data_IF_261902787903
#
_entry.id   IF_261902787903
#
_cell.length_a   1.000
_cell.length_b   1.000
_cell.length_c   1.000
_cell.angle_alpha   90.00
_cell.angle_beta   90.00
_cell.angle_gamma   90.00
#
_symmetry.space_group_name_H-M   'P 1'
#
loop_
_entity.id
_entity.type
_entity.pdbx_description
1 polymer ?
#
# COMPACT_ATOMS: atom_id res chain seq x y z
N UNK A 1 -3.71 -20.53 -20.67
CA UNK A 1 -4.59 -20.98 -19.21
C UNK A 1 -3.76 -22.17 -18.39
N UNK A 2 -3.65 -22.67 -17.08
CA UNK A 2 -3.28 -23.57 -16.58
C UNK A 2 -4.13 -23.74 -15.42
N UNK A 3 -4.01 -25.10 -14.83
CA UNK A 3 -3.90 -25.78 -13.67
C UNK A 3 -3.54 -25.01 -12.24
N UNK A 4 -5.03 -24.36 -11.69
CA UNK A 4 -4.64 -23.98 -10.80
C UNK A 4 -3.82 -24.62 -9.53
N UNK A 5 -3.18 -23.83 -8.67
CA UNK A 5 -2.40 -24.63 -7.74
C UNK A 5 -3.52 -25.79 -6.46
N UNK A 6 -3.21 -26.49 -6.67
CA UNK A 6 -4.46 -27.85 -5.90
C UNK A 6 -4.44 -27.15 -4.39
N UNK A 7 -3.32 -26.44 -3.85
CA UNK A 7 -4.09 -25.05 -1.97
C UNK A 7 -5.30 -24.44 -2.53
N UNK A 8 -4.78 -23.56 -3.67
CA UNK A 8 -5.95 -22.60 -4.41
C UNK A 8 -7.06 -23.36 -4.50
N UNK A 9 -7.34 -24.57 -5.18
CA UNK A 9 -8.41 -25.12 -5.58
C UNK A 9 -9.41 -25.73 -3.93
N UNK A 10 -8.55 -26.06 -3.25
CA UNK A 10 -9.11 -26.27 -2.26
C UNK A 10 -9.64 -25.45 -0.85
N UNK A 11 -8.69 -24.31 -1.02
CA UNK A 11 -9.58 -23.14 -0.71
C UNK A 11 -10.94 -22.96 -1.07
N UNK A 12 -10.80 -22.45 -2.82
CA UNK A 12 -12.23 -22.48 -3.43
C UNK A 12 -13.74 -23.33 -3.12
N UNK A 13 -12.71 -24.97 -2.42
CA UNK A 13 -13.96 -25.72 -2.41
C UNK A 13 -14.68 -25.24 -1.47
N UNK A 14 -14.06 -24.89 -0.51
CA UNK A 14 -14.14 -24.56 0.69
C UNK A 14 -15.01 -23.39 1.40
N UNK A 15 -14.83 -22.48 -0.07
CA UNK A 15 -15.02 -20.89 0.01
C UNK A 15 -17.05 -21.29 -0.55
N UNK A 16 -17.08 -22.57 -1.16
CA UNK A 16 -18.18 -23.01 -2.06
C UNK A 16 -18.42 -22.38 -3.56
N UNK A 17 -17.11 -21.95 -3.78
CA UNK A 17 -16.82 -20.83 -5.11
C UNK A 17 -17.00 -22.12 -6.37
N UNK A 18 -16.26 -23.22 -6.03
CA UNK A 18 -16.34 -24.26 -7.12
C UNK A 18 -17.60 -24.72 -7.51
N UNK A 19 -18.60 -24.43 -8.67
CA UNK A 19 -19.71 -25.42 -8.66
C UNK A 19 -20.42 -26.06 -8.34
N UNK A 20 -21.66 -26.16 -7.63
CA UNK A 20 -22.11 -27.51 -7.23
C UNK A 20 -22.57 -27.25 -6.26
N UNK A 21 -24.19 -27.78 -5.40
CA UNK A 21 -24.49 -28.09 -4.73
C UNK A 21 -23.72 -29.46 -3.36
N UNK A 22 -23.63 -28.94 -1.88
CA UNK A 22 -22.72 -30.57 -1.64
C UNK A 22 -23.93 -31.52 -1.29
N UNK A 23 -24.65 -32.02 -2.49
CA UNK A 23 -25.10 -34.09 -2.49
C UNK A 23 -24.23 -34.51 -2.00
N UNK A 24 -24.29 -34.57 -0.84
CA UNK A 24 -23.82 -36.03 0.07
C UNK A 24 -22.34 -36.69 -0.15
N UNK A 25 -21.57 -36.06 0.37
CA UNK A 25 -20.46 -36.58 -0.09
C UNK A 25 -19.45 -37.35 -1.39
N UNK A 26 -19.97 -36.80 -2.40
CA UNK A 26 -19.44 -36.90 -4.01
C UNK A 26 -18.70 -35.83 -3.86
N UNK A 27 -17.42 -36.06 -4.72
CA UNK A 27 -16.42 -34.92 -5.26
C UNK A 27 -17.05 -34.07 -5.94
N UNK A 28 -17.12 -33.09 -6.24
CA UNK A 28 -17.86 -32.37 -7.37
C UNK A 28 -17.80 -32.56 -8.93
N UNK A 29 -18.86 -32.92 -9.71
CA UNK A 29 -18.46 -33.21 -10.84
C UNK A 29 -18.20 -32.63 -12.05
N UNK A 30 -17.83 -31.36 -11.88
CA UNK A 30 -16.92 -30.66 -13.27
C UNK A 30 -15.74 -30.60 -13.41
N UNK A 31 -15.06 -30.51 -14.59
CA UNK A 31 -14.11 -30.08 -14.95
C UNK A 31 -13.24 -29.29 -13.78
N UNK A 32 -12.21 -29.25 -13.70
CA UNK A 32 -11.44 -27.83 -12.41
C UNK A 32 -11.15 -26.82 -13.39
N UNK A 33 -11.73 -25.64 -12.94
CA UNK A 33 -11.23 -24.55 -13.44
C UNK A 33 -9.97 -24.49 -13.84
N UNK A 34 -9.71 -23.59 -14.83
CA UNK A 34 -8.27 -23.15 -15.26
C UNK A 34 -8.10 -21.86 -14.98
N UNK A 35 -6.87 -21.05 -15.13
CA UNK A 35 -6.56 -19.88 -14.78
C UNK A 35 -5.24 -19.22 -15.04
N UNK A 36 -4.85 -18.49 -14.38
CA UNK A 36 -3.42 -17.78 -15.21
C UNK A 36 -3.15 -16.82 -13.74
N UNK A 37 -1.49 -17.17 -13.52
CA UNK A 37 -0.73 -16.41 -12.60
C UNK A 37 -0.63 -15.03 -12.82
N UNK A 38 -1.12 -14.17 -12.01
CA UNK A 38 -0.74 -12.64 -12.28
C UNK A 38 0.48 -12.30 -11.53
N UNK A 39 1.36 -11.57 -12.56
CA UNK A 39 2.56 -11.00 -12.17
C UNK A 39 2.29 -9.92 -10.99
N UNK A 40 3.54 -9.17 -10.52
CA UNK A 40 3.72 -8.36 -9.30
C UNK A 40 3.50 -8.36 -8.22
N UNK A 41 3.27 -9.73 -7.63
CA UNK A 41 2.88 -10.11 -6.19
C UNK A 41 4.74 -10.67 -5.71
N UNK A 42 5.56 -10.02 -4.62
CA UNK A 42 6.44 -10.44 -4.24
C UNK A 42 5.92 -11.46 -3.19
N UNK A 43 4.98 -11.13 -2.24
CA UNK A 43 4.67 -11.45 -1.25
C UNK A 43 3.32 -12.68 -0.99
N UNK A 44 3.04 -12.98 -2.32
CA UNK A 44 1.84 -13.88 -2.25
C UNK A 44 1.87 -14.41 -4.02
N UNK A 45 1.09 -15.19 -3.96
CA UNK A 45 0.68 -16.29 -4.91
C UNK A 45 -0.11 -15.60 -5.30
N UNK A 46 -0.74 -14.96 -6.51
CA UNK A 46 -1.79 -14.05 -6.99
C UNK A 46 -2.41 -14.59 -8.64
N UNK A 47 -3.86 -15.53 -8.16
CA UNK A 47 -4.11 -16.04 -10.14
C UNK A 47 -5.29 -15.43 -10.42
N UNK A 48 -5.66 -15.50 -11.64
CA UNK A 48 -6.80 -15.09 -11.92
C UNK A 48 -7.53 -16.27 -12.58
N UNK A 49 -8.55 -16.71 -12.27
CA UNK A 49 -9.31 -18.06 -12.07
C UNK A 49 -10.52 -17.99 -12.57
N UNK A 50 -10.87 -18.31 -14.18
CA UNK A 50 -12.01 -18.73 -14.86
C UNK A 50 -12.74 -19.30 -14.48
N UNK A 51 -14.35 -18.94 -13.53
CA UNK A 51 -15.31 -19.39 -13.17
C UNK A 51 -16.29 -19.64 -13.87
N UNK A 52 -17.51 -20.17 -13.72
CA UNK A 52 -18.81 -20.41 -14.33
C UNK A 52 -19.93 -19.22 -14.16
N UNK A 53 -19.37 -18.22 -13.19
CA UNK A 53 -20.11 -16.84 -12.91
C UNK A 53 -18.85 -15.86 -13.10
N UNK A 54 -17.84 -16.55 -14.26
CA UNK A 54 -17.36 -15.24 -14.49
C UNK A 54 -15.70 -15.21 -13.82
N UNK A 55 -14.39 -14.45 -14.01
CA UNK A 55 -13.12 -14.38 -13.57
C UNK A 55 -13.33 -13.88 -11.88
N UNK A 56 -12.19 -14.43 -11.31
CA UNK A 56 -11.93 -13.94 -10.31
C UNK A 56 -10.44 -13.84 -9.85
N UNK A 57 -10.02 -13.30 -8.96
CA UNK A 57 -8.70 -12.80 -8.48
C UNK A 57 -8.59 -13.85 -7.14
N UNK A 58 -7.34 -14.59 -6.92
CA UNK A 58 -7.41 -15.26 -5.98
C UNK A 58 -5.74 -14.83 -5.00
N UNK A 59 -5.43 -14.85 -4.30
CA UNK A 59 -4.49 -13.83 -3.56
C UNK A 59 -3.81 -15.06 -2.39
N UNK A 60 -3.03 -15.56 -2.36
CA UNK A 60 -2.48 -16.18 -1.23
C UNK A 60 -0.87 -15.98 -0.50
N UNK A 61 -0.80 -15.43 0.57
CA UNK A 61 0.76 -14.92 1.38
C UNK A 61 1.54 -16.02 0.73
N UNK A 62 2.65 -15.97 0.90
CA UNK A 62 3.79 -16.95 1.29
C UNK A 62 4.58 -16.32 2.44
N UNK A 63 5.14 -17.17 3.10
CA UNK A 63 5.93 -17.03 4.45
C UNK A 63 7.18 -16.85 4.16
N UNK A 64 7.68 -16.55 2.67
CA UNK A 64 9.14 -15.57 2.24
C UNK A 64 8.65 -15.18 1.33
N UNK A 65 8.99 -13.38 1.17
CA UNK A 65 8.87 -12.76 0.01
C UNK A 65 10.34 -13.46 -1.16
N UNK A 66 9.93 -12.97 -2.00
CA UNK A 66 9.98 -13.11 -3.27
C UNK A 66 11.39 -11.84 -3.64
N UNK A 67 12.26 -11.53 -2.63
CA UNK A 67 13.11 -10.39 -2.73
C UNK A 67 14.29 -10.47 -2.67
N UNK A 68 15.27 -9.68 -2.94
CA UNK A 68 17.04 -10.15 -2.62
C UNK A 68 17.40 -10.46 -1.36
N UNK A 69 16.65 -9.81 -0.82
CA UNK A 69 16.92 -9.42 0.81
C UNK A 69 16.52 -10.83 1.79
N UNK A 70 16.68 -11.55 2.48
CA UNK A 70 15.94 -12.42 3.31
C UNK A 70 14.75 -11.96 4.09
N UNK A 71 13.79 -11.74 3.50
CA UNK A 71 12.24 -11.10 4.15
C UNK A 71 11.14 -12.14 4.55
N UNK A 72 11.05 -12.09 5.80
CA UNK A 72 10.08 -13.37 6.22
C UNK A 72 8.52 -12.46 7.05
N UNK A 73 7.88 -13.45 6.13
CA UNK A 73 6.51 -12.32 7.03
C UNK A 73 5.41 -13.35 7.35
N UNK A 74 4.49 -13.23 8.28
CA UNK A 74 3.64 -13.90 9.04
C UNK A 74 2.23 -13.85 7.55
N UNK A 75 1.87 -15.03 7.72
CA UNK A 75 1.09 -15.55 6.70
C UNK A 75 -0.57 -14.91 6.95
N UNK A 76 -0.43 -14.83 8.41
CA UNK A 76 -1.79 -14.80 8.80
C UNK A 76 -2.55 -12.65 7.74
N UNK A 77 -1.61 -12.33 7.46
CA UNK A 77 -1.51 -11.11 7.15
C UNK A 77 -2.21 -10.85 6.52
N UNK A 78 -2.88 -12.00 5.25
CA UNK A 78 -3.76 -11.78 4.31
C UNK A 78 -5.26 -12.01 4.84
N UNK A 79 -5.58 -12.28 6.50
CA UNK A 79 -6.78 -12.27 7.34
C UNK A 79 -6.73 -10.33 7.58
N UNK A 80 -6.16 -9.84 7.22
CA UNK A 80 -6.19 -8.50 8.05
C UNK A 80 -6.61 -7.77 6.47
N UNK A 81 -5.65 -7.64 5.21
CA UNK A 81 -6.18 -7.69 4.04
C UNK A 81 -7.51 -7.78 3.98
N UNK A 82 -7.96 -8.90 3.92
CA UNK A 82 -9.61 -9.12 3.89
C UNK A 82 -10.47 -8.38 4.42
N UNK A 83 -10.34 -7.85 6.14
CA UNK A 83 -10.62 -7.20 7.20
C UNK A 83 -10.64 -5.92 7.09
N UNK A 84 -9.62 -5.29 6.39
CA UNK A 84 -9.15 -4.02 5.68
C UNK A 84 -10.57 -4.05 4.73
N UNK A 85 -10.38 -4.55 3.66
CA UNK A 85 -11.25 -4.29 2.09
C UNK A 85 -12.68 -4.37 2.75
N UNK A 86 -13.72 -4.92 3.71
CA UNK A 86 -14.73 -4.89 4.36
C UNK A 86 -14.93 -3.53 5.11
N UNK A 87 -14.19 -2.91 5.96
CA UNK A 87 -14.24 -2.14 6.61
C UNK A 87 -14.13 -1.06 5.22
N UNK A 88 -13.13 -0.80 4.77
CA UNK A 88 -12.44 0.12 3.49
C UNK A 88 -14.06 0.50 2.76
N UNK A 89 -14.72 -0.69 1.91
CA UNK A 89 -15.48 -0.80 0.97
C UNK A 89 -17.07 -0.22 1.53
N UNK A 90 -16.76 -0.62 3.22
CA UNK A 90 -18.36 -0.12 3.74
C UNK A 90 -17.72 1.31 4.06
N UNK A 91 -17.04 2.34 4.13
CA UNK A 91 -16.98 3.16 4.60
C UNK A 91 -16.57 4.27 2.81
N UNK A 92 -16.46 3.73 1.89
CA UNK A 92 -16.10 3.86 0.48
C UNK A 92 -16.44 3.18 -0.73
N UNK A 93 -18.06 2.96 -0.86
CA UNK A 93 -18.02 1.72 -1.78
C UNK A 93 -17.18 2.16 -2.79
N UNK A 94 -16.33 0.73 -3.70
CA UNK A 94 -16.01 0.74 -4.97
C UNK A 94 -14.67 0.90 -4.77
N UNK A 95 -14.30 1.45 -3.49
CA UNK A 95 -12.56 2.12 -2.97
C UNK A 95 -11.96 0.28 -2.62
N UNK A 96 -12.39 -0.60 -3.23
CA UNK A 96 -11.42 -1.91 -3.32
C UNK A 96 -12.26 -3.29 -4.23
N UNK A 97 -11.54 -4.08 -5.01
CA UNK A 97 -12.32 -5.08 -5.40
C UNK A 97 -13.26 -5.53 -4.66
N UNK A 98 -14.32 -6.27 -5.14
CA UNK A 98 -15.28 -7.20 -4.20
C UNK A 98 -14.46 -7.81 -3.34
N UNK A 99 -14.98 -8.52 -2.45
CA UNK A 99 -14.56 -9.14 -1.66
C UNK A 99 -15.47 -10.46 -2.34
N UNK A 100 -15.08 -11.95 -2.61
CA UNK A 100 -15.91 -12.82 -2.96
C UNK A 100 -15.77 -13.93 -2.15
N UNK A 101 -14.88 -14.13 -1.14
CA UNK A 101 -14.26 -15.43 -0.49
C UNK A 101 -13.17 -15.51 0.28
N UNK A 102 -13.12 -15.90 1.68
CA UNK A 102 -11.83 -15.82 2.19
C UNK A 102 -11.86 -17.35 3.03
N UNK A 103 -10.92 -17.88 2.88
CA UNK A 103 -10.57 -19.47 3.69
C UNK A 103 -9.28 -18.84 4.56
N UNK A 104 -9.76 -18.99 5.79
CA UNK A 104 -8.76 -18.26 6.74
C UNK A 104 -8.19 -19.05 7.10
N UNK A 105 -8.14 -20.98 7.00
CA UNK A 105 -7.32 -21.76 7.50
C UNK A 105 -6.34 -21.86 6.51
N UNK A 106 -6.71 -21.60 4.91
CA UNK A 106 -5.28 -21.64 4.31
C UNK A 106 -4.82 -20.17 4.00
N UNK A 107 -5.20 -18.86 4.56
CA UNK A 107 -5.07 -17.35 4.13
C UNK A 107 -5.09 -17.09 2.96
N UNK A 108 -6.05 -17.66 1.77
CA UNK A 108 -6.72 -17.61 0.62
C UNK A 108 -7.80 -16.43 0.80
N UNK A 109 -7.24 -15.54 -0.26
CA UNK A 109 -8.22 -14.32 -0.39
C UNK A 109 -8.85 -14.31 -1.76
N UNK A 110 -10.07 -14.34 -2.03
CA UNK A 110 -11.00 -14.82 -3.49
C UNK A 110 -11.39 -13.21 -3.50
N UNK A 111 -10.85 -12.01 -4.89
CA UNK A 111 -12.13 -11.60 -4.84
C UNK A 111 -12.59 -11.19 -6.13
N UNK A 112 -13.13 -9.70 -6.68
CA UNK A 112 -13.33 -9.46 -8.01
C UNK A 112 -12.26 -9.24 -8.80
N UNK A 113 -11.89 -9.93 -9.64
CA UNK A 113 -10.99 -9.44 -11.08
C UNK A 113 -10.98 -8.64 -11.54
N UNK A 114 -10.40 -7.57 -11.60
CA UNK A 114 -10.39 -6.23 -12.15
C UNK A 114 -9.78 -6.05 -13.64
N UNK A 115 -9.97 -6.18 -14.45
CA UNK A 115 -9.26 -6.29 -16.34
C UNK A 115 -8.47 -5.13 -16.38
N UNK A 116 -6.74 -5.32 -16.52
CA UNK A 116 -6.49 -3.66 -16.24
C UNK A 116 -6.30 -2.91 -17.87
N UNK A 117 -7.54 -3.09 -18.64
CA UNK A 117 -8.01 -2.27 -19.63
C UNK A 117 -8.17 -0.95 -19.45
N UNK A 118 -9.75 -1.47 -18.20
CA UNK A 118 -10.52 -0.34 -17.37
C UNK A 118 -10.02 -0.07 -15.98
N UNK A 119 -9.14 -0.85 -15.90
CA UNK A 119 -8.17 -0.87 -14.02
C UNK A 119 -7.21 -0.29 -14.45
N UNK A 120 -6.32 0.07 -15.09
CA UNK A 120 -4.84 0.49 -15.03
C UNK A 120 -3.80 0.53 -13.80
N UNK A 121 -2.75 0.28 -14.04
CA UNK A 121 -2.08 0.40 -12.56
C UNK A 121 -1.40 1.67 -12.26
N UNK A 122 -1.94 2.44 -11.70
CA UNK A 122 -1.47 3.96 -11.12
C UNK A 122 -0.16 3.54 -11.79
N UNK A 123 1.21 2.74 -10.76
CA UNK A 123 2.38 2.91 -10.96
C UNK A 123 2.54 2.75 -12.61
N UNK A 124 2.14 2.16 -13.50
CA UNK A 124 2.02 1.93 -14.85
C UNK A 124 1.72 3.09 -15.95
N UNK A 125 0.77 3.83 -14.93
CA UNK A 125 0.40 5.17 -15.66
C UNK A 125 1.33 5.78 -15.57
N UNK A 126 2.03 6.23 -14.13
CA UNK A 126 2.81 7.25 -13.78
C UNK A 126 4.04 7.20 -15.23
N UNK A 127 4.78 5.38 -14.44
CA UNK A 127 6.05 5.23 -15.67
C UNK A 127 5.47 5.45 -17.37
N UNK A 128 4.39 5.54 -17.37
CA UNK A 128 4.29 5.77 -18.89
C UNK A 128 3.84 7.15 -19.42
N UNK A 129 4.13 8.03 -18.21
CA UNK A 129 4.43 9.66 -18.09
C UNK A 129 2.80 10.00 -18.24
N UNK A 130 1.72 9.32 -17.64
CA UNK A 130 0.29 9.91 -17.39
C UNK A 130 0.15 10.09 -15.98
N UNK A 131 0.67 11.69 -15.75
CA UNK A 131 0.38 12.38 -14.54
C UNK A 131 -0.88 13.00 -14.37
N UNK A 132 -2.11 12.55 -13.60
CA UNK A 132 -3.01 13.37 -13.29
C UNK A 132 -2.82 14.11 -11.85
N UNK A 133 -3.09 14.92 -11.78
CA UNK A 133 -2.98 15.59 -10.62
C UNK A 133 -4.54 15.42 -9.63
N UNK A 134 -5.70 15.73 -10.71
CA UNK A 134 -6.80 15.61 -10.19
C UNK A 134 -7.29 13.45 -9.56
N UNK A 135 -6.66 13.04 -10.55
CA UNK A 135 -6.58 11.53 -9.82
C UNK A 135 -5.87 11.33 -8.39
N UNK A 136 -4.80 12.09 -8.36
CA UNK A 136 -4.24 12.36 -6.66
C UNK A 136 -4.82 12.61 -5.85
N UNK A 137 -5.75 13.74 -6.07
CA UNK A 137 -6.72 14.26 -5.23
C UNK A 137 -7.82 12.70 -4.79
N UNK A 138 -8.26 12.45 -5.54
CA UNK A 138 -9.26 11.42 -5.66
C UNK A 138 -8.49 10.54 -5.11
N UNK A 139 -7.57 10.14 -4.72
CA UNK A 139 -6.94 9.22 -4.10
C UNK A 139 -6.41 9.07 -3.06
N UNK A 140 -5.94 10.92 -2.37
CA UNK A 140 -6.54 11.91 -0.89
C UNK A 140 -7.90 11.64 -0.87
N UNK A 141 -8.66 11.89 -0.97
CA UNK A 141 -10.20 11.72 -0.76
C UNK A 141 -10.72 10.23 -0.45
N UNK A 142 -10.52 9.49 -1.41
CA UNK A 142 -11.27 8.03 -1.02
C UNK A 142 -10.29 7.39 0.52
N UNK A 143 -9.38 7.59 0.61
CA UNK A 143 -8.28 7.23 1.75
C UNK A 143 -8.52 7.78 2.64
N UNK A 144 -8.88 9.49 3.20
CA UNK A 144 -8.87 10.68 4.17
C UNK A 144 -10.04 9.75 4.62
N UNK A 145 -11.32 9.88 3.44
CA UNK A 145 -12.64 9.35 3.82
C UNK A 145 -12.36 7.68 4.52
N UNK A 146 -12.06 6.85 4.41
CA UNK A 146 -11.64 5.68 5.05
C UNK A 146 -11.11 5.85 6.59
N UNK A 147 -10.19 6.34 6.56
CA UNK A 147 -9.14 7.00 8.03
C UNK A 147 -10.78 7.79 8.59
N UNK A 148 -11.59 8.75 8.37
CA UNK A 148 -12.50 9.51 8.87
C UNK A 148 -13.42 8.72 9.74
N UNK A 149 -13.77 8.05 8.57
CA UNK A 149 -15.00 7.00 8.89
C UNK A 149 -14.51 5.85 9.86
N UNK A 150 -13.31 4.94 10.19
CA UNK A 150 -12.62 4.15 10.66
C UNK A 150 -12.62 4.88 11.66
N UNK A 151 -11.66 6.16 12.24
CA UNK A 151 -11.58 6.76 13.50
C UNK A 151 -12.71 7.13 14.42
N UNK A 152 -13.65 7.55 13.83
CA UNK A 152 -15.27 7.70 14.19
C UNK A 152 -15.77 6.33 14.56
N UNK A 153 -15.13 4.98 14.51
CA UNK A 153 -15.31 3.74 15.41
C UNK A 153 -14.04 3.04 15.46
N UNK A 154 -13.82 3.50 16.84
CA UNK A 154 -13.02 2.92 17.71
C UNK A 154 -12.59 1.39 18.17
N UNK A 155 -14.27 0.92 18.31
CA UNK A 155 -14.23 -0.43 18.45
C UNK A 155 -13.19 -1.27 17.44
N UNK A 156 -13.34 -0.86 16.26
CA UNK A 156 -12.68 -1.64 15.24
C UNK A 156 -11.58 -1.71 15.77
N UNK A 157 -10.55 -1.29 16.14
CA UNK A 157 -9.23 -1.55 16.73
C UNK A 157 -9.12 -2.55 17.02
N UNK A 158 -9.60 -3.66 17.72
CA UNK A 158 -9.99 -5.32 18.23
C UNK A 158 -9.65 -5.57 16.86
N UNK A 159 -10.22 -5.46 16.50
CA UNK A 159 -9.96 -6.13 14.87
C UNK A 159 -8.59 -6.64 13.97
N UNK A 160 -7.81 -5.75 14.39
CA UNK A 160 -6.61 -5.25 13.87
C UNK A 160 -5.00 -5.24 14.90
N UNK A 161 -5.19 -6.16 15.64
CA UNK A 161 -4.00 -6.58 16.84
C UNK A 161 -2.74 -7.00 16.38
N UNK A 162 -2.47 -6.22 15.01
CA UNK A 162 -0.93 -6.16 14.17
C UNK A 162 0.00 -5.17 14.24
N UNK A 163 -0.37 -5.01 15.48
CA UNK A 163 1.30 -3.95 15.46
C UNK A 163 2.61 -4.76 15.01
N UNK A 164 2.84 -6.28 15.85
CA UNK A 164 4.15 -7.19 15.00
C UNK A 164 4.62 -6.96 13.98
N UNK A 165 3.32 -7.49 13.32
CA UNK A 165 3.10 -7.41 11.71
C UNK A 165 3.62 -5.97 11.14
N UNK A 166 2.76 -4.84 11.57
CA UNK A 166 3.03 -3.80 10.68
C UNK A 166 4.78 -3.04 11.23
N UNK A 167 5.50 -3.34 12.40
CA UNK A 167 6.50 -3.06 12.91
C UNK A 167 7.55 -3.89 11.63
N UNK A 168 7.56 -5.37 11.66
CA UNK A 168 8.10 -6.40 11.11
C UNK A 168 7.97 -5.94 9.27
N UNK A 169 7.20 -5.43 9.07
CA UNK A 169 7.32 -5.44 7.35
C UNK A 169 7.51 -4.04 6.92
N UNK A 170 6.74 -2.98 7.95
CA UNK A 170 6.74 -1.56 7.72
C UNK A 170 7.70 -0.83 8.21
N UNK A 171 7.88 -0.82 9.71
CA UNK A 171 8.78 -0.06 10.41
C UNK A 171 10.31 -0.17 10.67
N UNK A 172 10.39 -1.55 10.54
CA UNK A 172 11.68 -2.35 10.14
C UNK A 172 12.65 -1.83 9.30
N UNK A 173 11.80 -2.20 8.12
CA UNK A 173 12.69 -2.66 6.32
C UNK A 173 12.93 -0.92 6.53
N UNK A 174 12.09 -0.03 6.69
CA UNK A 174 12.11 1.27 6.35
C UNK A 174 12.59 2.50 7.36
N UNK A 175 12.61 1.97 8.38
CA UNK A 175 13.43 3.05 9.61
C UNK A 175 14.13 2.57 10.28
N UNK A 176 14.10 1.10 10.56
CA UNK A 176 14.88 0.62 12.35
C UNK A 176 16.35 0.69 10.98
N UNK A 177 16.10 -0.45 9.63
CA UNK A 177 17.57 -0.48 9.44
C UNK A 177 18.37 0.41 8.79
N UNK A 178 17.39 1.12 7.98
CA UNK A 178 17.95 2.59 7.70
C UNK A 178 18.74 3.55 9.00
N UNK A 179 18.12 3.29 10.00
CA UNK A 179 19.01 3.84 11.07
C UNK A 179 20.37 3.00 11.12
N UNK A 180 20.33 1.83 11.05
CA UNK A 180 21.60 0.89 11.44
C UNK A 180 22.54 1.08 10.08
N UNK A 181 22.40 1.99 9.18
CA UNK A 181 23.07 2.21 7.84
C UNK A 181 23.50 3.71 7.83
N UNK A 182 22.65 4.11 8.59
CA UNK A 182 23.14 6.07 9.01
C UNK A 182 22.86 6.47 10.28
N UNK A 183 24.41 6.03 10.97
CA UNK A 183 24.05 6.15 12.64
C UNK A 183 23.94 7.76 13.16
N UNK A 184 24.69 8.77 12.54
CA UNK A 184 24.01 9.82 12.68
C UNK A 184 22.33 10.10 12.75
N UNK A 185 21.47 9.30 12.14
CA UNK A 185 20.17 9.57 11.72
C UNK A 185 19.41 8.48 12.76
N UNK A 186 19.85 7.56 13.25
CA UNK A 186 19.50 6.28 14.51
C UNK A 186 18.58 7.20 15.04
N UNK A 187 19.10 8.17 15.71
CA UNK A 187 18.19 8.72 16.40
C UNK A 187 16.34 9.25 16.71
N UNK A 188 16.79 9.83 15.19
CA UNK A 188 15.92 10.38 14.41
C UNK A 188 14.56 9.33 13.76
N UNK A 189 15.20 8.30 13.35
CA UNK A 189 14.43 6.98 13.34
C UNK A 189 13.65 6.45 14.38
N UNK A 190 14.35 6.57 15.25
CA UNK A 190 13.72 5.74 16.54
C UNK A 190 12.64 6.45 16.91
N UNK A 191 13.12 7.75 17.06
CA UNK A 191 11.57 8.88 17.33
C UNK A 191 10.50 8.73 16.33
N UNK A 192 10.88 9.03 15.15
CA UNK A 192 9.76 8.33 14.43
C UNK A 192 8.96 7.14 13.99
N UNK A 193 9.72 5.96 14.58
CA UNK A 193 9.61 4.99 14.79
C UNK A 193 7.88 4.15 15.68
N UNK A 194 8.81 5.22 17.32
CA UNK A 194 7.82 5.25 18.64
C UNK A 194 6.99 6.32 18.11
N UNK A 195 6.97 7.82 17.42
CA UNK A 195 5.90 8.30 17.31
C UNK A 195 5.07 7.83 16.71
N UNK A 196 5.01 7.02 15.56
CA UNK A 196 4.37 6.34 14.72
C UNK A 196 3.55 5.51 15.27
N UNK A 197 4.33 4.44 16.25
CA UNK A 197 3.55 3.37 17.25
C UNK A 197 2.52 3.72 18.14
N UNK A 198 3.16 4.88 19.24
CA UNK A 198 1.90 5.98 20.21
C UNK A 198 0.82 6.68 19.01
N UNK A 199 0.09 6.88 17.85
CA UNK A 199 -0.43 7.34 17.39
C UNK A 199 -1.19 6.07 17.34
N UNK A 200 -2.55 5.25 18.00
CA UNK A 200 -3.85 4.89 17.26
C UNK A 200 -4.58 4.87 17.08
N UNK A 201 -4.92 5.96 15.70
CA UNK A 201 -6.17 6.86 15.67
C UNK A 201 -7.28 6.24 14.53
N UNK A 202 -6.56 5.71 13.90
CA UNK A 202 -7.62 5.17 12.98
C UNK A 202 -7.12 3.57 11.74
N UNK A 203 -7.81 3.02 10.95
CA UNK A 203 -7.68 2.17 10.37
C UNK A 203 -6.49 2.50 9.47
N UNK A 204 -5.51 1.59 9.19
CA UNK A 204 -4.45 2.44 8.26
C UNK A 204 -4.04 0.96 7.08
N UNK A 205 -4.16 1.29 5.93
CA UNK A 205 -3.33 0.08 4.95
C UNK A 205 -2.15 0.23 5.22
N UNK A 206 -1.05 0.56 5.41
CA UNK A 206 0.14 0.17 6.15
C UNK A 206 1.00 0.28 4.17
N UNK A 207 0.42 0.22 3.16
CA UNK A 207 0.72 0.39 2.10
C UNK A 207 0.57 0.97 0.84
N UNK A 208 0.29 2.33 0.82
CA UNK A 208 -0.76 3.09 0.27
C UNK A 208 0.74 3.66 -0.68
N UNK A 209 0.63 2.92 -2.04
CA UNK A 209 1.71 3.65 -2.70
C UNK A 209 1.05 3.45 -4.28
N UNK A 210 1.95 3.75 -5.20
CA UNK A 210 1.05 3.43 -6.85
C UNK A 210 0.79 2.09 -7.31
N UNK A 211 2.10 1.42 -6.87
CA UNK A 211 1.32 -0.23 -7.41
C UNK A 211 0.47 -1.03 -6.72
N UNK A 212 -0.22 -0.30 -5.63
CA UNK A 212 -1.15 -0.94 -5.37
C UNK A 212 -2.70 -0.53 -5.21
N UNK A 213 -2.82 0.73 -6.34
CA UNK A 213 -3.55 1.59 -6.74
C UNK A 213 -3.75 1.18 -7.91
N UNK A 214 -5.32 0.73 -8.75
CA UNK A 214 -5.84 0.93 -9.68
C UNK A 214 -6.52 2.01 -9.86
N UNK A 215 -6.66 2.76 -11.02
CA UNK A 215 -7.39 4.08 -11.29
C UNK A 215 -8.64 3.30 -12.02
N UNK A 216 -9.74 2.84 -11.66
CA UNK A 216 -10.76 2.44 -11.79
C UNK A 216 -11.79 3.49 -12.84
N UNK A 217 -12.91 3.41 -13.46
CA UNK A 217 -13.63 4.25 -13.75
C UNK A 217 -14.38 5.04 -12.18
N UNK A 218 -14.28 5.03 -11.22
CA UNK A 218 -15.45 5.27 -10.55
C UNK A 218 -14.78 5.91 -9.31
N UNK A 219 -13.13 5.71 -9.63
CA UNK A 219 -12.13 6.56 -8.95
C UNK A 219 -11.06 5.55 -9.01
N UNK A 220 -10.27 5.54 -7.51
CA UNK A 220 -9.08 4.58 -7.33
C UNK A 220 -9.65 3.78 -6.47
N UNK A 221 -9.19 2.44 -6.68
CA UNK A 221 -9.44 1.00 -6.07
C UNK A 221 -7.72 0.84 -5.26
N UNK A 222 -7.87 0.22 -4.18
CA UNK A 222 -6.74 -0.43 -3.60
C UNK A 222 -6.48 -1.57 -3.33
N UNK A 223 -5.26 -1.82 -3.44
CA UNK A 223 -4.48 -3.44 -3.59
C UNK A 223 -4.42 -3.71 -2.71
N UNK A 224 -3.65 -4.85 -1.65
CA UNK A 224 -2.71 -5.44 -0.94
C UNK A 224 -2.13 -4.68 0.47
N UNK A 225 -3.99 -4.62 0.81
CA UNK A 225 -3.63 -4.33 2.47
C UNK A 225 -3.29 -4.72 3.68
N UNK A 226 -1.89 -5.89 3.00
CA UNK A 226 -1.24 -6.77 3.99
C UNK A 226 -0.78 -6.25 5.68
N UNK A 227 -0.83 -5.12 5.46
CA UNK A 227 -0.13 -3.99 5.94
C UNK A 227 -0.49 -3.63 7.45
N UNK A 228 -2.02 -3.67 7.29
CA UNK A 228 -3.58 -2.94 7.68
C UNK A 228 -3.22 -3.09 9.30
N UNK A 229 -3.06 -2.34 9.94
CA UNK A 229 -2.82 -2.15 11.28
C UNK A 229 -4.33 -1.27 11.86
N UNK A 230 -4.21 -0.73 12.98
CA UNK A 230 -4.89 0.27 14.20
C UNK A 230 -3.58 1.25 14.18
N UNK A 231 -3.96 2.42 13.79
CA UNK A 231 -2.60 3.24 13.87
C UNK A 231 -2.72 4.51 13.77
N UNK A 232 -1.34 5.16 12.55
CA UNK A 232 -1.04 5.95 12.36
C UNK A 232 -1.68 6.69 11.07
N UNK A 233 -2.61 7.67 10.69
CA UNK A 233 -3.18 7.44 9.22
C UNK A 233 -2.19 8.98 8.57
N UNK A 234 -0.96 9.34 9.30
CA UNK A 234 0.24 10.06 8.92
C UNK A 234 1.10 8.98 8.06
N UNK A 235 1.04 7.84 8.37
CA UNK A 235 1.72 7.07 7.61
C UNK A 235 1.79 6.58 6.18
N UNK A 236 0.16 6.43 6.43
CA UNK A 236 0.01 6.17 4.52
C UNK A 236 -0.43 7.36 3.64
N UNK A 237 -0.54 8.50 4.38
CA UNK A 237 -0.32 9.93 3.47
C UNK A 237 1.28 10.32 2.75
N UNK A 238 2.05 9.96 3.67
CA UNK A 238 3.75 10.09 3.88
C UNK A 238 4.04 9.05 2.99
N UNK A 239 3.51 7.27 2.98
CA UNK A 239 4.06 6.77 1.83
C UNK A 239 3.61 6.96 0.67
N UNK A 240 2.73 7.57 0.33
CA UNK A 240 2.07 7.55 -1.05
C UNK A 240 2.49 8.97 -1.49
N UNK A 241 3.23 10.17 -0.98
CA UNK A 241 3.77 11.22 -1.40
C UNK A 241 5.31 10.69 -1.64
N UNK A 242 5.56 9.84 -0.92
CA UNK A 242 7.12 9.44 -0.84
C UNK A 242 7.30 9.38 -2.02
N UNK A 243 6.68 8.43 -2.58
CA UNK A 243 6.00 7.38 -4.20
C UNK A 243 6.20 8.62 -5.38
N UNK A 244 5.19 10.02 -5.28
CA UNK A 244 5.12 11.09 -6.06
C UNK A 244 6.48 11.52 -6.40
N UNK A 245 7.07 11.69 -5.15
CA UNK A 245 8.03 12.62 -5.02
C UNK A 245 9.46 12.07 -6.03
N UNK A 246 9.53 10.77 -5.51
CA UNK A 246 10.19 9.48 -5.84
C UNK A 246 10.36 9.32 -7.94
N UNK A 247 9.15 9.68 -8.07
CA UNK A 247 8.73 9.49 -9.42
C UNK A 247 9.39 10.71 -10.42
N UNK A 248 10.41 11.73 -9.60
CA UNK A 248 10.49 12.98 -10.33
C UNK A 248 11.97 12.60 -11.24
N UNK A 249 12.29 11.71 -10.61
CA UNK A 249 13.28 11.12 -10.78
C UNK A 249 13.04 10.02 -12.08
N UNK A 250 12.20 9.30 -11.82
CA UNK A 250 12.07 7.90 -12.95
C UNK A 250 11.08 8.42 -14.39
N UNK A 251 10.78 9.73 -13.97
CA UNK A 251 9.88 10.76 -15.25
C UNK A 251 10.06 11.68 -15.27
N UNK A 252 11.57 12.11 -15.53
CA UNK A 252 11.81 13.85 -15.10
C UNK A 252 11.10 15.05 -15.77
N UNK A 253 10.70 14.02 -17.65
CA UNK A 253 9.58 15.29 -18.51
C UNK A 253 8.24 15.46 -17.56
N UNK A 254 8.34 14.95 -16.65
CA UNK A 254 6.59 14.86 -15.92
C UNK A 254 7.30 15.38 -14.52
N UNK A 255 7.98 15.96 -14.01
CA UNK A 255 8.38 16.43 -12.52
C UNK A 255 7.02 17.71 -12.17
N UNK A 256 6.97 18.35 -13.15
CA UNK A 256 5.75 19.84 -13.06
C UNK A 256 4.83 18.90 -12.12
N UNK A 257 4.63 18.04 -13.23
CA UNK A 257 2.58 17.12 -13.01
C UNK A 257 3.07 16.51 -11.62
N UNK A 258 3.72 16.04 -11.52
CA UNK A 258 4.11 15.18 -9.88
C UNK A 258 4.60 15.61 -9.07
N UNK A 259 4.96 16.79 -8.68
CA UNK A 259 5.13 17.86 -8.05
C UNK A 259 3.44 18.39 -7.49
N UNK A 260 2.51 19.01 -8.51
CA UNK A 260 1.22 18.99 -8.91
C UNK A 260 0.68 18.07 -7.79
N UNK A 261 0.57 16.96 -8.53
CA UNK A 261 0.27 15.61 -7.72
C UNK A 261 0.17 15.45 -6.26
N UNK A 262 1.60 15.65 -6.14
CA UNK A 262 2.02 15.55 -4.18
C UNK A 262 0.83 16.68 -3.74
N UNK A 263 1.00 18.00 -4.35
CA UNK A 263 0.10 19.12 -3.44
C UNK A 263 -1.26 18.90 -3.72
N UNK A 264 -1.95 18.36 -4.84
CA UNK A 264 -3.03 18.07 -5.16
C UNK A 264 -3.65 17.21 -4.06
N UNK A 265 -2.60 16.11 -4.00
CA UNK A 265 -3.12 14.90 -2.81
C UNK A 265 -3.42 15.44 -1.38
N UNK A 266 -2.44 16.75 -0.63
CA UNK A 266 -1.70 16.91 0.30
C UNK A 266 -3.02 17.70 0.27
N UNK A 267 -4.02 18.89 -0.13
CA UNK A 267 -4.79 19.91 -0.30
C UNK A 267 -6.12 19.06 0.11
N UNK A 268 -6.44 18.31 -0.99
CA UNK A 268 -7.47 17.07 -0.77
C UNK A 268 -7.65 16.32 0.62
N UNK A 269 -6.74 15.94 1.47
CA UNK A 269 -6.36 15.30 2.24
C UNK A 269 -6.69 15.98 4.09
N UNK A 270 -5.94 16.90 3.70
CA UNK A 270 -6.05 17.22 4.99
C UNK A 270 -7.36 17.69 5.58
N UNK A 271 -8.09 18.41 4.84
CA UNK A 271 -9.42 18.91 5.50
C UNK A 271 -10.49 17.79 5.46
N UNK A 272 -9.86 16.46 5.38
CA UNK A 272 -10.95 15.13 5.62
C UNK A 272 -10.69 14.65 6.81
N UNK A 273 -9.28 15.26 7.47
CA UNK A 273 -8.90 14.89 8.71
C UNK A 273 -9.72 15.59 10.18
N UNK A 274 -10.51 14.64 10.48
CA UNK A 274 -11.79 14.89 11.59
C UNK A 274 -11.46 14.38 13.18
N UNK A 275 -10.31 13.10 13.34
CA UNK A 275 -10.07 12.61 14.40
C UNK A 275 -9.14 13.22 15.46
N UNK A 276 -8.35 14.41 14.80
CA UNK A 276 -7.19 15.32 15.21
C UNK A 276 -7.03 16.65 14.62
N UNK A 277 -6.74 17.67 15.25
CA UNK A 277 -6.10 19.52 14.39
C UNK A 277 -5.60 18.36 12.98
N UNK A 278 -5.73 19.12 11.65
CA UNK A 278 -4.99 18.72 10.38
C UNK A 278 -3.61 19.07 10.90
N UNK A 279 -2.96 20.03 11.11
CA UNK A 279 -1.71 20.38 11.27
C UNK A 279 -1.05 19.75 11.71
N UNK A 280 -1.32 18.67 13.29
CA UNK A 280 -0.65 17.77 13.71
C UNK A 280 -0.36 17.05 12.70
N UNK A 281 -0.99 16.29 12.32
CA UNK A 281 -1.43 15.31 11.00
C UNK A 281 -0.24 15.91 9.98
N UNK A 282 -0.45 16.98 9.25
CA UNK A 282 0.32 17.04 8.66
C UNK A 282 1.95 17.70 8.65
N UNK A 283 2.34 17.51 10.07
CA UNK A 283 3.44 17.98 10.89
C UNK A 283 4.56 16.36 10.97
N UNK A 284 3.57 15.17 11.21
CA UNK A 284 3.87 13.88 11.31
C UNK A 284 4.49 13.61 10.54
N UNK A 285 3.43 13.88 8.89
CA UNK A 285 3.57 13.29 7.59
C UNK A 285 4.83 14.29 7.14
N UNK A 286 5.16 14.96 7.33
CA UNK A 286 6.63 16.10 7.02
C UNK A 286 7.41 15.20 7.80
N UNK A 287 7.54 15.08 8.93
CA UNK A 287 8.43 14.19 9.31
C UNK A 287 8.90 13.01 9.34
N UNK A 288 7.78 12.08 8.81
CA UNK A 288 7.84 10.66 8.49
C UNK A 288 8.34 10.46 6.84
N UNK A 289 7.78 12.00 6.16
CA UNK A 289 8.43 11.43 4.99
C UNK A 289 9.74 11.51 4.55
N UNK A 290 10.43 12.43 4.61
CA UNK A 290 11.99 12.26 4.16
C UNK A 290 12.84 10.87 5.05
N UNK A 291 12.21 10.35 6.24
CA UNK A 291 12.64 8.93 6.44
C UNK A 291 12.40 7.91 5.62
N UNK A 292 11.16 7.75 5.26
CA UNK A 292 10.36 6.74 3.81
C UNK A 292 11.46 7.45 2.49
N UNK A 293 11.66 8.17 2.27
CA UNK A 293 12.47 8.47 1.08
C UNK A 293 13.99 8.13 0.76
N UNK A 294 14.47 8.07 2.32
CA UNK A 294 15.85 7.98 2.35
C UNK A 294 15.72 6.31 2.29
N UNK A 295 14.95 5.49 2.87
CA UNK A 295 14.41 4.24 3.07
C UNK A 295 14.86 3.41 2.01
N UNK A 296 13.95 4.10 0.69
CA UNK A 296 13.63 3.78 -0.79
C UNK A 296 15.01 3.44 -1.70
N UNK A 297 15.99 3.97 -0.94
CA UNK A 297 17.57 3.73 -1.65
C UNK A 297 18.13 3.05 -0.47
N UNK A 298 18.17 3.30 0.72
CA UNK A 298 19.21 2.73 1.90
C UNK A 298 18.49 2.03 2.87
N UNK A 299 17.31 1.69 2.38
CA UNK A 299 16.49 0.26 3.12
C UNK A 299 16.44 -0.74 2.44
N UNK A 300 15.63 -1.98 3.62
CA UNK A 300 15.59 -3.18 2.88
C UNK A 300 15.05 -3.14 1.66
N UNK A 301 13.92 -2.22 1.34
CA UNK A 301 12.85 -2.24 -0.12
C UNK A 301 13.20 -1.10 -0.93
N UNK A 302 14.41 -0.90 -1.60
CA UNK A 302 14.91 -0.07 -2.38
C UNK A 302 13.77 0.23 -3.66
N UNK A 303 13.61 1.66 -4.18
CA UNK A 303 13.23 1.29 -5.82
C UNK A 303 13.55 1.10 -6.89
N UNK A 304 13.09 0.33 -7.52
CA UNK A 304 13.65 -0.45 -8.75
C UNK A 304 14.30 0.50 -10.07
N UNK A 305 13.74 1.47 -9.86
CA UNK A 305 13.76 2.54 -11.12
C UNK A 305 14.70 3.41 -10.86
N UNK A 306 15.19 4.05 -9.70
CA UNK A 306 16.63 4.48 -9.46
C UNK A 306 17.37 3.65 -9.00
N UNK A 307 18.44 3.84 -10.18
CA UNK A 307 19.43 2.86 -10.75
C UNK A 307 20.53 3.81 -10.52
N UNK A 308 21.11 5.15 -10.89
CA UNK A 308 21.92 5.73 -10.86
C UNK A 308 22.54 6.16 -9.68
N UNK A 309 23.64 6.27 -9.70
CA UNK A 309 24.39 6.65 -7.55
C UNK A 309 24.15 8.41 -7.46
N UNK A 310 24.14 9.10 -8.81
CA UNK A 310 23.93 10.96 -8.75
C UNK A 310 22.35 10.49 -8.15
N UNK A 311 21.63 9.84 -8.21
CA UNK A 311 19.91 9.70 -7.94
C UNK A 311 19.93 9.43 -6.89
N UNK A 312 20.52 8.73 -6.34
CA UNK A 312 20.34 7.71 -4.87
C UNK A 312 21.06 9.35 -3.77
N UNK A 313 21.92 9.64 -4.15
CA UNK A 313 22.93 11.10 -3.59
C UNK A 313 21.86 12.19 -3.72
N UNK A 314 21.02 12.53 -4.55
CA UNK A 314 19.79 13.38 -4.56
C UNK A 314 18.99 13.28 -3.48
N UNK A 315 18.36 12.48 -3.37
CA UNK A 315 17.79 11.20 -2.32
C UNK A 315 18.07 11.62 -0.86
N UNK A 316 19.68 11.52 -0.94
CA UNK A 316 20.15 11.42 0.50
C UNK A 316 20.66 12.68 1.32
N UNK A 317 20.56 13.62 0.33
CA UNK A 317 21.06 15.00 0.55
C UNK A 317 19.59 15.81 1.23
N UNK A 318 18.86 15.28 -0.11
CA UNK A 318 17.36 16.25 0.71
C UNK A 318 17.06 15.39 1.91
N UNK A 319 16.77 13.99 2.05
CA UNK A 319 15.97 13.19 3.29
C UNK A 319 16.93 13.50 4.36
N UNK A 320 18.50 13.72 4.36
CA UNK A 320 19.26 13.94 5.75
C UNK A 320 19.05 14.73 6.20
N UNK A 321 19.39 16.26 5.14
CA UNK A 321 19.09 17.69 5.64
C UNK A 321 17.75 17.88 6.40
N UNK A 322 16.19 17.21 5.81
CA UNK A 322 15.05 16.90 6.43
C UNK A 322 14.92 16.42 7.73
N UNK A 323 16.03 15.11 7.46
CA UNK A 323 16.01 14.57 8.86
C UNK A 323 16.40 15.41 9.98
N UNK A 324 17.74 16.27 9.63
CA UNK A 324 18.38 16.99 10.89
C UNK A 324 17.55 18.36 11.27
N UNK A 325 16.99 18.95 10.07
CA UNK A 325 16.17 19.95 10.57
C UNK A 325 14.79 20.17 9.92
N UNK A 326 13.73 19.07 10.67
CA UNK A 326 12.66 18.87 9.92
C UNK A 326 11.71 20.17 9.75
N UNK A 327 10.94 20.06 8.81
CA UNK A 327 9.81 21.06 8.75
C UNK A 327 8.87 20.57 9.27
N UNK A 328 7.77 21.16 9.66
CA UNK A 328 6.38 21.27 9.86
C UNK A 328 5.57 20.64 8.75
N UNK A 329 5.59 21.65 7.42
CA UNK A 329 5.20 21.36 6.95
C UNK A 329 5.11 21.02 5.06
N UNK A 330 4.30 20.20 4.85
CA UNK A 330 4.24 19.04 3.68
C UNK A 330 5.19 20.31 2.35
N UNK A 331 5.04 21.48 2.37
CA UNK A 331 5.04 22.38 1.04
C UNK A 331 6.20 22.35 1.16
N UNK A 332 6.98 22.30 2.37
CA UNK A 332 8.42 22.81 2.55
C UNK A 332 9.43 21.77 2.18
N UNK A 333 8.91 20.15 2.62
CA UNK A 333 9.59 18.99 1.86
C UNK A 333 9.49 19.35 0.37
N UNK A 334 8.25 19.43 -0.11
CA UNK A 334 8.07 19.70 -1.77
C UNK A 334 9.30 20.81 -2.45
N UNK A 335 9.22 21.81 -1.62
CA UNK A 335 10.10 22.63 -2.01
C UNK A 335 11.83 22.73 -1.92
N UNK A 336 12.15 22.12 -1.05
CA UNK A 336 13.21 21.06 -0.68
C UNK A 336 13.74 20.59 -1.51
N UNK A 337 12.53 19.19 -2.20
CA UNK A 337 13.08 18.73 -3.51
C UNK A 337 13.13 19.07 -4.71
N UNK A 338 12.14 20.36 -4.89
CA UNK A 338 12.11 20.58 -6.00
C UNK A 338 13.80 21.59 -6.81
N UNK A 339 14.06 21.96 -5.14
CA UNK A 339 15.33 22.87 -5.32
C UNK A 339 16.47 22.05 -5.66
N UNK A 340 16.34 20.78 -5.26
CA UNK A 340 17.46 19.48 -5.49
C UNK A 340 17.20 18.99 -7.10
N UNK A 341 16.03 18.82 -7.76
CA UNK A 341 15.96 19.01 -8.77
C UNK A 341 16.73 19.62 -9.82
N UNK A 342 16.32 20.85 -9.41
CA UNK A 342 16.80 22.42 -10.78
C UNK A 342 18.65 22.40 -10.06
N UNK A 343 19.14 21.65 -9.49
CA UNK A 343 20.38 22.01 -9.08
C UNK A 343 21.33 20.62 -9.96
#
# INVERSE_FOLDING_TARGET
METPPKDILDALARMRLLGGEPSTGEPPTGEPPTGEPLTGGVSSDIWRIDLAGGPICVKRALPKLRVAADWQAPVERNRFEARWMRVASSAVPHSTPTLVGQDEASGTLAMEYLPADRYPLWKAQLRDGIVDPAFAASVAVTLGRIHAATAAAPGLAADFPTDAIFYDIRLEPYLAHTGLRHPDLAAHMRRLIETTQRNKLAMVHGDVSPKNILAGPDGPVFLDAECAWWGDPAFDLAFCLNHLMLKCLWVPTRRDALLKSFRAMTEAYLPLVAWEPPDRLEQRVAHLLPALFLARVDGKSPVEYITQDEQRDAVRRVAVRLLTDPPDRLADVAKAWAKELAA
#
